data_IF_817301201492
#
_entry.id   IF_817301201492
#
_cell.length_a   1.000
_cell.length_b   1.000
_cell.length_c   1.000
_cell.angle_alpha   90.00
_cell.angle_beta   90.00
_cell.angle_gamma   90.00
#
_symmetry.space_group_name_H-M   'P 1'
#
loop_
_entity.id
_entity.type
_entity.pdbx_description
1 polymer ?
#
# COMPACT_ATOMS: atom_id res chain seq x y z
N UNK A 1 -5.23 17.64 -15.46
CA UNK A 1 -5.59 18.08 -14.54
C UNK A 1 -5.41 17.34 -13.33
N UNK A 2 -4.39 18.35 -12.34
CA UNK A 2 -3.23 17.88 -11.05
C UNK A 2 -3.97 16.62 -10.14
N UNK A 3 -4.02 15.88 -9.97
CA UNK A 3 -4.33 15.07 -8.88
C UNK A 3 -3.66 14.93 -7.49
N UNK A 4 -3.73 15.72 -6.65
CA UNK A 4 -2.88 15.97 -5.78
C UNK A 4 -2.97 14.57 -4.59
N UNK A 5 -3.63 13.20 -4.78
CA UNK A 5 -3.41 12.17 -4.40
C UNK A 5 -2.14 11.33 -4.49
N UNK A 6 -2.39 11.84 -6.42
CA UNK A 6 -1.55 10.66 -6.82
C UNK A 6 -0.35 11.88 -6.80
N UNK A 7 -0.19 13.00 -6.92
CA UNK A 7 1.22 13.71 -6.44
C UNK A 7 1.87 13.09 -5.31
N UNK A 8 0.40 13.48 -4.13
CA UNK A 8 1.39 13.19 -2.79
C UNK A 8 1.80 11.59 -2.64
N UNK A 9 0.94 10.28 -3.62
CA UNK A 9 1.84 9.11 -2.92
C UNK A 9 3.05 8.90 -4.05
N UNK A 10 3.15 9.53 -5.09
CA UNK A 10 4.40 9.54 -6.14
C UNK A 10 5.71 10.50 -5.18
N UNK A 11 5.61 10.98 -4.39
CA UNK A 11 6.58 12.28 -3.66
C UNK A 11 6.41 11.02 -2.87
N UNK A 12 6.06 10.58 -1.78
CA UNK A 12 6.47 9.91 -0.56
C UNK A 12 7.23 8.27 -1.23
N UNK A 13 7.07 7.69 -2.23
CA UNK A 13 7.66 6.71 -3.03
C UNK A 13 8.95 7.58 -3.38
N UNK A 14 8.98 8.68 -3.85
CA UNK A 14 10.53 8.90 -3.94
C UNK A 14 11.32 9.40 -3.15
N UNK A 15 10.62 10.07 -1.83
CA UNK A 15 11.60 10.07 -0.88
C UNK A 15 11.90 9.02 -0.07
N UNK A 16 11.11 7.33 -0.40
CA UNK A 16 11.39 6.47 0.39
C UNK A 16 12.90 5.51 -0.66
N UNK A 17 12.49 5.93 -1.98
CA UNK A 17 13.60 5.37 -2.65
C UNK A 17 14.95 6.39 -2.63
N UNK A 18 14.95 7.12 -2.21
CA UNK A 18 16.44 8.48 -1.94
C UNK A 18 16.20 7.97 -0.49
N UNK A 19 15.98 7.22 0.40
CA UNK A 19 16.12 7.22 1.92
C UNK A 19 15.74 8.68 3.46
N UNK A 20 15.91 9.52 2.42
CA UNK A 20 15.34 10.78 2.79
C UNK A 20 13.69 10.74 3.53
N UNK A 21 13.73 11.86 4.77
CA UNK A 21 12.70 11.61 5.62
C UNK A 21 11.18 12.10 5.29
N UNK A 22 10.20 11.36 5.43
CA UNK A 22 9.03 10.78 4.84
C UNK A 22 8.11 11.40 6.12
N UNK A 23 8.41 11.98 7.19
CA UNK A 23 7.78 11.95 8.40
C UNK A 23 6.61 13.00 8.13
N UNK A 24 7.06 14.45 7.06
CA UNK A 24 5.84 15.07 6.82
C UNK A 24 4.70 14.84 6.02
N UNK A 25 5.42 13.92 4.92
CA UNK A 25 4.17 13.34 3.96
C UNK A 25 3.30 12.29 4.13
N UNK A 26 3.96 11.44 5.49
CA UNK A 26 3.28 10.82 6.15
C UNK A 26 2.06 11.35 6.86
N UNK A 27 2.57 12.44 7.85
CA UNK A 27 1.67 13.20 8.67
C UNK A 27 0.37 13.83 7.50
N UNK A 28 1.09 14.23 6.40
CA UNK A 28 -0.51 14.55 5.02
C UNK A 28 -0.99 13.61 4.80
N UNK A 29 -0.75 12.56 4.59
CA UNK A 29 -1.37 11.10 3.86
C UNK A 29 -2.39 10.27 5.60
N UNK A 30 -1.89 10.65 6.49
CA UNK A 30 -2.61 10.56 7.81
C UNK A 30 -4.15 11.66 7.73
N UNK A 31 -4.06 12.59 7.88
CA UNK A 31 -5.19 13.56 7.50
C UNK A 31 -6.27 13.84 6.19
N UNK A 32 -5.69 12.91 5.46
CA UNK A 32 -6.71 12.76 4.32
C UNK A 32 -7.79 12.36 4.74
N UNK A 33 -8.72 12.88 4.22
CA UNK A 33 -10.51 12.36 4.76
C UNK A 33 -10.98 11.38 3.21
N UNK A 34 -11.36 10.37 3.90
CA UNK A 34 -11.82 8.97 2.90
C UNK A 34 -13.06 9.90 1.50
N UNK A 35 -14.07 10.60 2.40
CA UNK A 35 -14.82 11.19 1.36
C UNK A 35 -14.19 12.32 0.01
N UNK A 36 -13.07 12.98 0.83
CA UNK A 36 -12.66 13.69 -0.36
C UNK A 36 -11.52 12.98 -1.33
N UNK A 37 -11.29 11.63 -1.00
CA UNK A 37 -10.30 10.77 -1.74
C UNK A 37 -11.48 10.39 -2.74
N UNK A 38 -12.87 9.87 -2.65
CA UNK A 38 -13.64 9.10 -3.26
C UNK A 38 -13.98 10.29 -4.52
N UNK A 39 -14.31 11.17 -4.55
CA UNK A 39 -14.55 12.07 -5.62
C UNK A 39 -13.32 12.21 -6.70
N UNK A 40 -12.16 11.94 -5.72
CA UNK A 40 -11.33 12.54 -6.85
C UNK A 40 -9.97 11.62 -7.28
N UNK A 41 -10.24 10.02 -6.63
CA UNK A 41 -9.74 8.76 -7.31
C UNK A 41 -10.73 7.66 -7.52
N UNK A 42 -11.22 8.59 -8.16
CA UNK A 42 -12.67 7.63 -8.27
C UNK A 42 -12.40 6.89 -9.80
N UNK A 43 -11.10 6.78 -10.77
CA UNK A 43 -11.26 5.21 -11.33
C UNK A 43 -10.12 4.39 -10.53
N UNK A 44 -10.46 3.30 -11.42
CA UNK A 44 -9.45 1.66 -10.61
C UNK A 44 -8.21 1.96 -11.14
N UNK A 45 -7.77 2.98 -12.31
CA UNK A 45 -6.26 2.94 -12.51
C UNK A 45 -6.02 4.00 -10.90
N UNK A 46 -6.64 5.15 -11.07
CA UNK A 46 -5.89 6.48 -9.99
C UNK A 46 -6.03 5.52 -8.85
N UNK A 47 -7.01 4.55 -8.48
CA UNK A 47 -6.72 4.03 -6.62
C UNK A 47 -5.60 3.35 -7.05
N UNK A 48 -4.98 2.07 -8.17
CA UNK A 48 -4.70 1.34 -8.55
C UNK A 48 -3.15 2.23 -7.95
N UNK A 49 -3.26 3.19 -8.63
CA UNK A 49 -1.56 4.07 -8.37
C UNK A 49 -1.59 4.12 -7.50
N UNK A 50 -2.41 4.88 -7.13
CA UNK A 50 -2.33 5.52 -5.34
C UNK A 50 -1.70 4.40 -4.48
N UNK A 51 -2.34 3.11 -4.74
CA UNK A 51 -2.00 2.05 -3.20
C UNK A 51 -0.56 1.49 -3.44
N UNK A 52 -0.05 0.97 -4.91
CA UNK A 52 0.82 0.82 -5.52
C UNK A 52 2.15 1.23 -4.74
N UNK A 53 1.70 2.76 -4.78
CA UNK A 53 2.91 3.94 -4.46
C UNK A 53 2.50 3.94 -3.11
N UNK A 54 1.86 3.96 -2.51
CA UNK A 54 1.55 3.34 -1.04
C UNK A 54 2.25 2.20 -0.86
N UNK A 55 2.29 1.52 -0.79
CA UNK A 55 2.59 0.11 -0.56
C UNK A 55 4.00 0.01 -0.91
N UNK A 56 4.26 0.41 -1.83
CA UNK A 56 5.49 0.08 -2.61
C UNK A 56 6.92 1.13 -1.44
N UNK A 57 6.11 2.69 -1.35
CA UNK A 57 7.15 2.88 -0.46
C UNK A 57 7.13 2.87 1.06
N UNK A 58 5.76 1.95 1.63
CA UNK A 58 6.29 1.40 3.15
C UNK A 58 7.13 0.29 3.12
N UNK A 59 6.81 -0.13 1.98
CA UNK A 59 7.75 -1.35 2.03
C UNK A 59 9.60 -1.07 2.25
N UNK A 60 9.84 -0.07 1.19
CA UNK A 60 11.13 0.39 1.35
C UNK A 60 11.47 0.89 2.68
N UNK A 61 10.10 2.24 3.51
CA UNK A 61 10.68 2.53 4.86
C UNK A 61 10.55 1.57 5.59
N UNK A 62 10.25 0.20 5.86
CA UNK A 62 10.16 -0.63 7.35
C UNK A 62 11.34 -2.03 6.52
N UNK A 63 11.83 -1.84 5.47
CA UNK A 63 13.10 -2.60 4.98
C UNK A 63 13.88 -2.04 5.51
N UNK A 64 14.72 -0.31 5.01
CA UNK A 64 15.62 0.26 5.74
C UNK A 64 15.15 0.42 7.61
N UNK A 65 14.37 0.19 8.42
CA UNK A 65 13.93 0.16 10.05
C UNK A 65 14.46 -1.34 10.10
N UNK A 66 14.87 -2.05 9.23
CA UNK A 66 15.02 -3.62 9.69
C UNK A 66 14.44 -4.51 10.29
N UNK A 67 12.65 -4.14 9.77
CA UNK A 67 11.61 -5.02 10.47
C UNK A 67 11.97 -6.67 9.86
N UNK A 68 11.78 -7.23 10.84
CA UNK A 68 11.83 -8.83 10.12
C UNK A 68 10.92 -8.96 8.96
N UNK A 69 11.65 -9.99 7.68
CA UNK A 69 11.10 -9.85 6.28
C UNK A 69 9.92 -10.67 6.39
N UNK A 70 9.37 -11.31 7.63
CA UNK A 70 8.01 -11.88 7.43
C UNK A 70 6.98 -11.73 8.61
N UNK A 71 7.43 -10.30 9.28
CA UNK A 71 6.33 -9.41 9.73
C UNK A 71 5.93 -7.90 8.95
N UNK A 72 6.92 -7.86 8.63
CA UNK A 72 6.91 -6.41 7.63
C UNK A 72 5.17 -6.34 6.78
N UNK A 73 4.64 -7.60 6.49
CA UNK A 73 3.72 -7.18 5.48
C UNK A 73 2.28 -7.35 6.75
N UNK A 74 2.45 -7.66 7.66
CA UNK A 74 1.41 -7.96 8.85
C UNK A 74 1.33 -6.48 9.71
N UNK A 75 2.20 -5.87 9.75
CA UNK A 75 2.49 -5.40 11.05
C UNK A 75 1.46 -3.76 10.41
N UNK A 76 0.93 -3.41 11.58
CA UNK A 76 0.14 -2.24 10.66
C UNK A 76 0.77 -0.69 10.73
N UNK A 77 1.46 -0.71 10.39
CA UNK A 77 1.98 0.75 10.37
C UNK A 77 1.74 1.88 9.25
N UNK A 78 0.65 1.96 8.27
CA UNK A 78 0.71 2.79 7.73
C UNK A 78 -0.83 3.29 7.74
N UNK A 79 -0.23 4.77 8.57
CA UNK A 79 -1.47 5.76 9.06
C UNK A 79 -2.23 5.89 7.70
N UNK A 80 -3.61 5.71 7.68
CA UNK A 80 -4.26 6.38 6.57
C UNK A 80 -5.45 7.02 6.99
N UNK A 81 -6.10 8.12 6.97
CA UNK A 81 -7.48 8.71 7.37
C UNK A 81 -7.88 8.32 8.71
N UNK A 82 -6.80 8.80 9.56
CA UNK A 82 -7.11 7.89 10.91
C UNK A 82 -7.15 6.17 11.20
N UNK A 83 -7.19 5.68 10.18
CA UNK A 83 -6.99 4.20 9.83
C UNK A 83 -5.20 3.60 10.02
N UNK A 84 -5.36 2.44 10.87
CA UNK A 84 -3.86 1.50 10.80
C UNK A 84 -3.84 0.61 9.74
N UNK A 85 -3.16 0.63 8.78
CA UNK A 85 -3.33 -0.87 7.47
C UNK A 85 -2.10 -1.16 7.69
N UNK A 86 -1.50 -2.41 7.23
CA UNK A 86 -0.77 -3.15 6.82
C UNK A 86 -0.92 -2.97 6.01
N UNK A 87 0.35 -3.92 4.88
CA UNK A 87 1.16 -4.18 3.64
C UNK A 87 -0.07 -5.08 3.57
N UNK A 88 -0.61 -6.26 3.75
CA UNK A 88 -1.73 -6.90 3.60
C UNK A 88 -2.30 -6.60 2.96
N UNK A 89 -3.11 -5.18 4.09
CA UNK A 89 -4.50 -5.10 3.96
C UNK A 89 -4.18 -4.00 2.42
N UNK A 90 -3.58 -3.66 2.57
CA UNK A 90 -3.39 -2.59 0.79
C UNK A 90 -3.60 -3.69 -0.49
N UNK A 91 -2.79 -4.96 -0.31
CA UNK A 91 -2.50 -5.75 -1.43
C UNK A 91 -3.35 -6.84 -0.91
N UNK A 92 -4.43 -7.12 -0.24
CA UNK A 92 -5.18 -8.02 -0.47
C UNK A 92 -6.68 -7.69 -0.08
N UNK A 93 -6.81 -6.62 0.78
CA UNK A 93 -8.15 -5.88 0.67
C UNK A 93 -8.03 -5.01 -0.07
N UNK A 94 -7.33 -4.33 -1.10
CA UNK A 94 -7.60 -3.04 -1.73
C UNK A 94 -7.33 -3.36 -2.77
N UNK A 95 -6.24 -4.18 -3.16
CA UNK A 95 -5.71 -3.94 -4.67
C UNK A 95 -6.22 -5.65 -5.58
N UNK A 96 -6.58 -6.80 -4.48
CA UNK A 96 -6.35 -7.82 -4.85
C UNK A 96 -8.07 -8.00 -4.45
N UNK A 97 -9.35 -7.05 -4.25
CA UNK A 97 -10.53 -7.42 -4.01
C UNK A 97 -10.77 -8.36 -3.26
N UNK A 98 -10.38 -7.94 -1.75
CA UNK A 98 -10.34 -8.88 -0.34
C UNK A 98 -9.99 -10.24 -0.71
N UNK A 99 -8.92 -10.75 -1.76
CA UNK A 99 -8.39 -12.28 -1.80
C UNK A 99 -7.23 -11.81 -1.07
N UNK A 100 -7.21 -12.75 0.40
CA UNK A 100 -6.30 -12.84 1.43
C UNK A 100 -6.30 -14.36 1.18
N UNK A 101 -4.65 -14.42 0.91
CA UNK A 101 -4.07 -15.79 1.17
C UNK A 101 -3.67 -16.43 2.61
N UNK A 102 -4.07 -17.75 2.87
CA UNK A 102 -4.04 -18.54 3.70
C UNK A 102 -3.07 -19.82 3.54
N UNK A 103 -1.69 -19.87 3.82
CA UNK A 103 -0.86 -20.84 3.57
C UNK A 103 -1.00 -21.21 1.66
N UNK A 104 -1.15 -21.80 0.73
CA UNK A 104 -0.78 -21.59 -0.51
C UNK A 104 -2.17 -21.61 -1.01
N UNK A 105 -3.21 -21.40 -0.49
CA UNK A 105 -4.82 -21.30 -0.64
C UNK A 105 -5.18 -19.70 -0.57
N UNK A 106 -5.88 -19.11 -1.73
CA UNK A 106 -6.78 -18.13 -2.14
C UNK A 106 -7.42 -17.90 -1.83
N UNK A 107 -8.34 -17.48 -0.52
CA UNK A 107 -9.32 -16.94 0.06
C UNK A 107 -10.03 -15.71 0.18
N UNK A 108 -11.64 -15.77 -0.62
CA UNK A 108 -12.05 -13.91 -0.23
C UNK A 108 -12.34 -14.06 1.40
N UNK A 109 -11.60 -12.95 1.61
CA UNK A 109 -12.08 -12.21 3.47
C UNK A 109 -12.99 -11.84 3.33
N UNK A 110 -14.49 -11.90 3.46
CA UNK A 110 -15.52 -11.10 3.80
C UNK A 110 -15.52 -10.41 4.97
N UNK A 111 -14.85 -10.27 5.93
CA UNK A 111 -14.42 -9.60 6.89
C UNK A 111 -13.83 -8.30 7.07
N UNK A 112 -13.40 -7.47 6.02
CA UNK A 112 -12.42 -6.23 5.69
C UNK A 112 -13.12 -5.68 6.52
N UNK A 113 -12.72 -4.25 7.38
CA UNK A 113 -13.92 -3.42 7.40
C UNK A 113 -14.26 -2.80 6.52
N UNK A 114 -15.29 -2.18 6.40
CA UNK A 114 -15.72 -1.25 5.37
C UNK A 114 -15.26 -0.03 4.94
N UNK A 115 -14.47 0.70 5.73
CA UNK A 115 -13.52 1.93 4.67
C UNK A 115 -12.63 1.10 3.93
N UNK A 116 -12.38 -0.11 4.41
CA UNK A 116 -11.03 -1.16 2.90
C UNK A 116 -12.13 -0.82 1.51
N UNK A 117 -13.02 -1.68 2.07
CA UNK A 117 -14.36 -1.95 1.17
C UNK A 117 -14.40 -0.91 0.07
N UNK A 118 -14.59 0.27 0.82
CA UNK A 118 -14.61 1.45 -0.05
C UNK A 118 -13.41 1.85 -0.50
N UNK A 119 -12.21 1.95 -0.30
CA UNK A 119 -11.18 2.32 -1.06
C UNK A 119 -10.46 1.03 -2.03
N UNK A 120 -11.01 0.17 -2.21
CA UNK A 120 -10.78 -1.00 -2.86
C UNK A 120 -11.00 -0.52 -4.31
N UNK A 121 -9.97 -0.95 -5.52
CA UNK A 121 -10.46 -1.44 -6.93
C UNK A 121 -12.15 -2.02 -7.05
N UNK A 122 -12.57 -1.53 -8.30
CA UNK A 122 -13.81 -2.40 -8.61
C UNK A 122 -13.57 -3.82 -9.23
N UNK A 123 -12.10 -3.67 -10.33
CA UNK A 123 -11.77 -4.81 -11.16
C UNK A 123 -10.22 -5.37 -10.81
N UNK A 124 -10.36 -6.69 -10.58
CA UNK A 124 -8.97 -7.56 -10.41
C UNK A 124 -7.74 -7.01 -11.42
N UNK A 125 -6.73 -6.84 -11.51
CA UNK A 125 -5.74 -6.68 -12.45
C UNK A 125 -4.99 -7.72 -12.32
N UNK A 126 -3.93 -8.46 -13.04
CA UNK A 126 -3.12 -9.26 -13.01
C UNK A 126 -1.87 -8.70 -13.14
N UNK A 127 -1.81 -7.83 -13.73
CA UNK A 127 -0.93 -7.33 -14.11
C UNK A 127 -0.07 -6.34 -12.73
N UNK A 128 -0.77 -6.27 -11.20
CA UNK A 128 -0.50 -5.87 -10.16
C UNK A 128 0.65 -6.30 -9.62
N UNK A 129 0.68 -8.33 -9.67
CA UNK A 129 1.86 -8.60 -9.02
C UNK A 129 3.36 -8.33 -9.48
N UNK A 130 3.04 -7.23 -11.15
CA UNK A 130 4.25 -6.89 -11.84
C UNK A 130 4.99 -5.60 -10.83
N UNK A 131 3.90 -4.63 -10.21
CA UNK A 131 3.75 -3.48 -9.79
C UNK A 131 4.27 -3.20 -8.33
N UNK A 132 3.84 -4.64 -7.63
CA UNK A 132 4.61 -4.20 -5.96
C UNK A 132 6.15 -5.37 -6.25
N UNK A 133 6.78 -4.09 -5.80
CA UNK A 133 8.27 -4.48 -5.93
C UNK A 133 9.10 -5.13 -4.10
N UNK A 134 7.78 -6.50 -4.64
CA UNK A 134 8.76 -7.37 -3.58
C UNK A 134 9.99 -8.41 -4.18
N UNK A 135 9.99 -8.25 -5.09
CA UNK A 135 11.59 -8.18 -5.92
C UNK A 135 12.63 -7.66 -4.33
N UNK A 136 12.46 -6.67 -4.17
CA UNK A 136 13.47 -5.86 -3.34
C UNK A 136 14.07 -7.09 -2.06
N UNK A 137 12.70 -7.60 -1.23
CA UNK A 137 12.95 -8.43 -0.22
C UNK A 137 13.82 -9.79 -0.66
N UNK A 138 13.71 -10.31 -1.76
CA UNK A 138 14.42 -11.32 -2.55
C UNK A 138 15.95 -11.17 -2.82
N UNK A 139 16.17 -9.64 -2.83
CA UNK A 139 17.20 -9.51 -3.17
C UNK A 139 17.88 -8.93 -1.64
N UNK A 140 17.35 -8.20 -0.75
CA UNK A 140 17.94 -8.37 0.39
C UNK A 140 18.01 -9.66 1.31
N UNK A 141 16.87 -10.46 0.86
CA UNK A 141 17.56 -12.19 1.44
C UNK A 141 18.85 -12.84 1.20
N UNK A 142 19.41 -12.59 -0.49
CA UNK A 142 20.41 -12.86 -1.06
C UNK A 142 21.63 -12.38 0.30
N UNK A 143 21.41 -10.79 0.21
CA UNK A 143 22.78 -9.69 0.93
C UNK A 143 22.99 -10.52 2.78
N UNK A 144 21.94 -11.47 3.25
CA UNK A 144 22.22 -11.79 4.44
C UNK A 144 22.45 -13.02 4.43
N UNK A 145 23.26 -13.52 3.69
CA UNK A 145 23.33 -15.27 3.59
C UNK A 145 25.24 -15.18 3.20
#
# INVERSE_FOLDING_TARGET
MFNYYIDLSERILKRAKLEEDTTSLRKELYYIRVSSLEGKINTDELKKFFWVNIYNAYLLIMTQEQIQNEKIFKIKRIKFSCYLLSLNDIEYGILRLHKYKIGSFKIYNLFYPNFIKKLAVEKLDSTLIVHLNKSILTNLSIIIK
#
